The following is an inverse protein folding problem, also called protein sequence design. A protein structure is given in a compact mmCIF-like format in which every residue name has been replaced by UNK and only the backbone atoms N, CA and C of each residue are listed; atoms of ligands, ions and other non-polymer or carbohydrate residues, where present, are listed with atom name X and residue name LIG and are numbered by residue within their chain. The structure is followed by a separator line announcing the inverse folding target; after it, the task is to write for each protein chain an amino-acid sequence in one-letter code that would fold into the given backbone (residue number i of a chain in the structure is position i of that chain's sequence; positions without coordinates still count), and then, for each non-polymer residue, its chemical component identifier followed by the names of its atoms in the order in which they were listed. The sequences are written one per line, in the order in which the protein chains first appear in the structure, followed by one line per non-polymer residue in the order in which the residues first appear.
data_IF_097845346853
#
_entry.id   IF_097845346853
#
_cell.length_a   1.000
_cell.length_b   1.000
_cell.length_c   1.000
_cell.angle_alpha   90.00
_cell.angle_beta   90.00
_cell.angle_gamma   90.00
#
_symmetry.space_group_name_H-M   'P 1'
#
loop_
_entity.id
_entity.type
_entity.pdbx_description
1 polymer ?
#
# COMPACT_ATOMS: atom_id res chain seq x y z
N UNK A 1 4.92 19.35 5.73
CA UNK A 1 6.13 18.69 6.05
C UNK A 1 6.36 19.35 7.15
N UNK A 2 7.10 20.64 7.40
CA UNK A 2 7.27 21.33 8.67
C UNK A 2 6.21 21.32 9.94
N UNK A 3 4.95 21.71 9.22
CA UNK A 3 3.90 22.04 10.27
C UNK A 3 3.59 20.83 11.10
N UNK A 4 3.38 19.56 10.16
CA UNK A 4 3.84 18.08 10.58
C UNK A 4 4.41 17.49 11.38
N UNK A 5 5.44 18.00 11.28
CA UNK A 5 6.96 17.84 11.98
C UNK A 5 6.67 18.51 13.43
N UNK A 6 6.38 19.93 13.31
CA UNK A 6 6.06 20.58 14.69
C UNK A 6 4.84 19.98 15.55
N UNK A 7 3.52 19.61 14.89
CA UNK A 7 2.54 19.07 15.57
C UNK A 7 3.04 17.79 15.92
N UNK A 8 3.68 16.87 15.61
CA UNK A 8 4.55 15.61 16.37
C UNK A 8 4.63 15.90 17.31
N UNK A 9 5.93 16.72 17.31
CA UNK A 9 6.94 17.14 18.56
C UNK A 9 6.13 18.06 19.95
N UNK A 10 5.07 18.07 19.53
CA UNK A 10 4.36 18.94 20.31
C UNK A 10 3.15 17.77 21.15
N UNK A 11 3.05 17.11 20.14
CA UNK A 11 1.24 16.22 20.91
C UNK A 11 1.94 14.71 21.40
N UNK A 12 3.41 14.50 21.30
CA UNK A 12 3.75 13.41 21.52
C UNK A 12 4.51 13.36 22.73
N UNK A 13 3.94 12.99 24.21
CA UNK A 13 5.17 12.80 24.91
C UNK A 13 6.37 11.97 24.83
N UNK A 14 7.05 12.26 25.55
CA UNK A 14 8.48 11.37 25.40
C UNK A 14 8.37 10.36 25.92
N UNK A 15 7.92 9.34 24.96
CA UNK A 15 8.17 7.84 25.41
C UNK A 15 9.10 7.29 26.18
N UNK A 16 9.25 6.92 27.63
CA UNK A 16 10.82 6.27 28.07
C UNK A 16 11.66 5.65 27.08
N UNK A 17 12.50 5.78 26.41
CA UNK A 17 13.30 4.81 25.91
C UNK A 17 13.41 3.35 26.19
N UNK A 18 12.58 2.47 25.43
CA UNK A 18 12.26 0.35 25.55
C UNK A 18 14.30 0.20 25.04
N UNK A 19 14.00 -0.51 25.69
CA UNK A 19 15.49 -1.03 25.14
C UNK A 19 16.02 -1.05 23.93
N UNK A 20 17.10 -0.71 23.84
CA UNK A 20 17.88 -0.98 22.52
C UNK A 20 17.24 -2.58 21.54
N UNK A 21 16.78 -2.78 21.05
CA UNK A 21 16.80 -3.63 20.28
C UNK A 21 17.56 -3.61 19.17
N UNK A 22 18.57 -4.14 19.18
CA UNK A 22 19.92 -3.92 17.87
C UNK A 22 19.23 -4.42 16.63
N UNK A 23 19.08 -3.45 15.83
CA UNK A 23 18.62 -3.68 14.49
C UNK A 23 19.31 -5.26 13.96
N UNK A 24 18.59 -6.09 13.62
CA UNK A 24 19.21 -7.43 13.14
C UNK A 24 19.91 -7.56 11.68
N UNK A 25 20.29 -6.95 11.09
CA UNK A 25 21.34 -6.66 9.97
C UNK A 25 21.18 -7.55 8.86
N UNK A 26 21.39 -8.81 8.88
CA UNK A 26 21.47 -9.96 8.15
C UNK A 26 20.01 -10.07 7.68
N UNK A 27 19.37 -10.33 8.63
CA UNK A 27 17.75 -10.66 7.80
C UNK A 27 17.03 -9.65 7.27
N UNK A 28 17.77 -7.92 7.83
CA UNK A 28 16.89 -6.60 7.00
C UNK A 28 17.82 -6.93 5.41
N UNK A 29 18.92 -7.02 5.31
CA UNK A 29 19.65 -7.02 3.74
C UNK A 29 18.97 -8.00 2.92
N UNK A 30 18.81 -9.28 3.70
CA UNK A 30 18.36 -10.56 2.89
C UNK A 30 16.74 -10.16 2.25
N UNK A 31 16.00 -9.68 3.24
CA UNK A 31 14.71 -9.54 2.74
C UNK A 31 14.83 -8.46 2.16
N UNK A 32 15.27 -7.00 2.19
CA UNK A 32 15.64 -5.90 1.10
C UNK A 32 15.94 -6.34 -0.25
N UNK A 33 16.70 -7.32 -0.36
CA UNK A 33 17.45 -7.54 -1.67
C UNK A 33 16.20 -8.69 -2.20
N UNK A 34 15.77 -9.52 -1.38
CA UNK A 34 14.98 -10.14 -2.12
C UNK A 34 13.75 -9.58 -2.78
N UNK A 35 13.04 -8.27 -1.76
CA UNK A 35 11.84 -7.78 -2.31
C UNK A 35 12.61 -6.19 -3.58
N UNK A 36 13.46 -5.96 -3.15
CA UNK A 36 14.17 -5.37 -4.53
C UNK A 36 14.42 -6.04 -6.06
N UNK A 37 14.77 -7.12 -5.82
CA UNK A 37 14.90 -8.00 -6.89
C UNK A 37 13.98 -8.20 -7.75
N UNK A 38 12.80 -8.80 -6.65
CA UNK A 38 11.38 -8.81 -7.06
C UNK A 38 10.69 -7.79 -7.94
N UNK A 39 10.88 -6.88 -7.04
CA UNK A 39 10.33 -5.26 -7.46
C UNK A 39 10.45 -5.75 -8.79
N UNK A 40 11.84 -5.14 -9.29
CA UNK A 40 12.65 -5.07 -10.36
C UNK A 40 12.41 -5.90 -11.41
N UNK A 41 12.08 -7.15 -11.08
CA UNK A 41 12.09 -8.44 -12.52
C UNK A 41 10.55 -8.10 -12.48
N UNK A 42 10.08 -7.78 -11.67
CA UNK A 42 7.99 -7.26 -11.99
C UNK A 42 8.27 -5.92 -12.88
N UNK A 43 8.72 -4.88 -12.85
CA UNK A 43 8.68 -3.64 -12.85
C UNK A 43 9.36 -3.58 -14.91
N UNK A 44 10.16 -4.38 -15.12
CA UNK A 44 10.57 -4.39 -15.81
C UNK A 44 10.80 -5.68 -16.93
N UNK A 45 9.92 -6.60 -16.65
CA UNK A 45 9.56 -8.01 -17.01
C UNK A 45 9.21 -7.81 -18.15
N UNK A 46 7.63 -7.06 -18.30
CA UNK A 46 7.25 -6.52 -19.48
C UNK A 46 8.35 -6.03 -20.81
N UNK A 47 8.96 -5.03 -20.37
CA UNK A 47 9.69 -4.47 -21.26
C UNK A 47 10.94 -5.44 -21.88
N UNK A 48 11.30 -6.17 -21.13
CA UNK A 48 12.46 -7.09 -21.51
C UNK A 48 11.95 -8.39 -22.12
N UNK A 49 10.97 -9.10 -22.25
CA UNK A 49 10.35 -10.21 -22.69
C UNK A 49 10.23 -11.00 -21.30
N UNK A 50 10.14 -10.77 -19.92
CA UNK A 50 10.86 -11.79 -19.16
C UNK A 50 11.60 -12.91 -19.00
N UNK A 51 11.29 -13.74 -18.56
CA UNK A 51 12.59 -14.90 -19.04
C UNK A 51 12.92 -14.86 -20.17
N UNK A 52 12.90 -14.36 -21.24
CA UNK A 52 13.89 -14.50 -22.10
C UNK A 52 15.26 -13.15 -21.92
N UNK A 53 14.92 -12.70 -20.78
CA UNK A 53 16.01 -11.45 -20.66
C UNK A 53 16.89 -12.52 -19.63
N UNK A 54 18.20 -12.16 -19.87
CA UNK A 54 19.31 -12.80 -19.16
C UNK A 54 19.29 -12.07 -17.53
N UNK A 55 18.64 -10.68 -17.87
CA UNK A 55 18.84 -9.80 -16.72
C UNK A 55 17.68 -9.89 -15.70
N UNK A 56 16.47 -10.43 -16.39
CA UNK A 56 15.64 -10.70 -15.32
C UNK A 56 15.88 -12.39 -14.96
N UNK A 57 16.49 -13.22 -15.72
CA UNK A 57 16.73 -14.63 -14.60
C UNK A 57 17.73 -13.95 -13.79
N UNK A 58 18.29 -13.95 -13.91
CA UNK A 58 19.69 -13.28 -12.87
C UNK A 58 18.75 -12.61 -11.36
N UNK A 59 18.20 -11.62 -11.55
CA UNK A 59 16.62 -11.04 -10.66
C UNK A 59 16.44 -11.69 -10.26
N UNK A 60 15.55 -12.66 -10.45
CA UNK A 60 14.68 -13.42 -9.98
C UNK A 60 15.43 -14.42 -9.09
N UNK A 61 16.76 -15.02 -10.00
CA UNK A 61 17.40 -16.34 -9.32
C UNK A 61 17.77 -15.76 -8.04
N UNK A 62 18.66 -14.48 -7.62
CA UNK A 62 19.10 -13.84 -6.80
C UNK A 62 18.37 -13.16 -5.88
N UNK A 63 16.92 -12.95 -6.16
CA UNK A 63 15.37 -12.54 -5.47
C UNK A 63 15.19 -13.82 -4.74
N UNK A 64 14.95 -15.25 -4.99
CA UNK A 64 14.95 -16.11 -4.58
C UNK A 64 15.60 -16.69 -3.50
N UNK A 65 16.80 -16.71 -3.95
CA UNK A 65 18.45 -17.22 -3.17
C UNK A 65 18.15 -16.72 -1.88
N UNK A 66 17.75 -15.14 -2.14
CA UNK A 66 17.82 -14.04 -0.99
C UNK A 66 16.60 -14.42 -0.20
N UNK A 67 15.75 -14.71 -0.59
CA UNK A 67 14.49 -14.41 0.45
C UNK A 67 14.58 -16.75 0.80
N UNK A 68 15.12 -17.57 0.41
CA UNK A 68 15.29 -18.57 1.33
C UNK A 68 16.09 -18.40 1.99
N UNK A 69 17.05 -17.62 1.79
CA UNK A 69 18.23 -17.13 3.45
C UNK A 69 17.65 -16.34 4.19
N UNK A 70 17.14 -15.63 3.76
CA UNK A 70 16.06 -15.10 4.45
C UNK A 70 15.35 -16.03 5.53
N UNK A 71 14.37 -17.10 5.08
CA UNK A 71 13.73 -17.70 5.91
C UNK A 71 14.32 -18.66 6.55
N UNK A 72 15.72 -19.49 6.31
CA UNK A 72 16.07 -20.05 6.86
C UNK A 72 16.87 -19.33 7.72
N UNK A 73 16.96 -18.44 8.00
CA UNK A 73 18.11 -17.12 9.21
C UNK A 73 17.04 -16.67 9.69
N UNK A 74 15.84 -16.44 9.26
CA UNK A 74 14.39 -16.35 10.58
C UNK A 74 14.13 -17.72 11.36
N UNK A 75 14.59 -18.55 10.69
CA UNK A 75 13.77 -20.21 11.38
C UNK A 75 14.77 -20.00 12.59
N UNK A 76 16.28 -19.64 12.27
CA UNK A 76 17.77 -20.31 12.85
C UNK A 76 18.21 -19.58 14.12
N UNK A 77 17.84 -18.13 13.72
CA UNK A 77 18.15 -17.20 14.99
C UNK A 77 17.10 -16.57 15.67
N UNK A 78 18.02 -16.90 17.19
CA UNK A 78 16.47 -16.48 18.54
C UNK A 78 15.99 -15.00 18.30
N UNK A 79 16.66 -14.20 17.46
CA UNK A 79 15.91 -13.14 17.86
C UNK A 79 15.88 -12.72 16.25
N UNK A 80 15.30 -12.77 15.59
CA UNK A 80 15.05 -12.68 13.55
C UNK A 80 14.32 -11.31 13.76
N UNK A 81 14.55 -10.63 12.58
CA UNK A 81 14.24 -9.14 12.16
C UNK A 81 12.56 -8.99 11.33
N UNK A 82 12.32 -10.10 10.84
CA UNK A 82 10.63 -10.62 11.11
C UNK A 82 10.36 -12.31 11.85
N UNK A 83 10.26 -12.16 13.06
CA UNK A 83 9.29 -13.70 13.34
C UNK A 83 7.99 -14.23 12.04
N UNK A 84 8.89 -15.03 11.76
CA UNK A 84 7.94 -15.90 10.41
C UNK A 84 6.53 -16.63 11.42
N UNK A 85 7.13 -17.02 12.71
CA UNK A 85 6.40 -17.68 13.60
C UNK A 85 4.57 -16.80 14.14
N UNK A 86 4.80 -15.59 13.59
CA UNK A 86 3.70 -14.83 13.96
C UNK A 86 2.96 -14.88 12.24
N UNK A 87 3.20 -15.43 11.40
CA UNK A 87 1.82 -16.16 10.16
C UNK A 87 0.64 -17.24 11.00
N UNK A 88 1.77 -17.65 11.54
CA UNK A 88 0.59 -18.86 12.29
C UNK A 88 -0.15 -18.91 13.55
N UNK A 89 -0.62 -17.66 13.68
CA UNK A 89 -1.43 -16.66 14.35
C UNK A 89 -2.68 -16.06 13.41
N UNK A 90 -3.44 -16.97 13.26
CA UNK A 90 -4.40 -16.56 12.60
C UNK A 90 -5.11 -15.17 12.50
N UNK A 91 -4.95 -14.48 13.36
CA UNK A 91 -5.74 -13.09 13.52
C UNK A 91 -4.66 -12.36 12.96
N UNK A 92 -3.14 -12.43 12.49
CA UNK A 92 -2.06 -11.61 11.92
C UNK A 92 -2.04 -11.84 10.77
N UNK A 93 -2.18 -13.41 10.11
CA UNK A 93 -2.56 -13.86 8.96
C UNK A 93 -3.66 -13.30 8.48
N UNK A 94 -4.57 -13.20 8.57
CA UNK A 94 -5.71 -12.55 8.21
C UNK A 94 -5.33 -10.98 8.39
N UNK A 95 -4.94 -10.12 8.98
CA UNK A 95 -4.64 -8.86 8.86
C UNK A 95 -3.22 -8.68 7.50
N UNK A 96 -2.91 -9.47 7.53
CA UNK A 96 -1.82 -9.49 6.21
C UNK A 96 -2.27 -9.46 5.07
N UNK A 97 -3.36 -10.60 4.94
CA UNK A 97 -3.75 -10.28 3.69
C UNK A 97 -4.67 -9.46 3.33
N UNK A 98 -5.58 -9.11 4.38
CA UNK A 98 -6.36 -8.18 4.00
C UNK A 98 -5.68 -6.78 3.71
N UNK A 99 -4.42 -6.31 3.99
CA UNK A 99 -3.19 -5.53 4.47
C UNK A 99 -2.91 -5.48 2.97
N UNK A 100 -2.64 -6.94 2.13
CA UNK A 100 -2.19 -7.01 0.64
C UNK A 100 -3.12 -6.87 -0.67
N UNK A 101 -4.28 -7.05 -0.10
CA UNK A 101 -5.91 -6.94 -0.89
C UNK A 101 -5.67 -5.64 -0.90
N UNK A 102 -6.02 -4.61 0.16
CA UNK A 102 -6.21 -3.55 0.58
C UNK A 102 -4.98 -2.49 -0.64
N UNK A 103 -3.70 -3.18 -0.56
CA UNK A 103 -3.20 -2.61 -1.51
C UNK A 103 -2.92 -2.62 -2.80
N UNK A 104 -2.93 -4.03 -3.16
CA UNK A 104 -3.63 -4.20 -4.54
C UNK A 104 -4.88 -3.14 -4.50
N UNK A 105 -5.64 -3.19 -4.24
CA UNK A 105 -6.94 -1.95 -4.57
C UNK A 105 -6.66 -0.70 -4.59
N UNK A 106 -5.63 -0.21 -3.28
CA UNK A 106 -5.56 1.29 -3.45
C UNK A 106 -4.50 1.61 -4.87
N UNK A 107 -3.15 1.11 -5.17
CA UNK A 107 -2.31 1.58 -5.96
C UNK A 107 -2.73 1.08 -7.25
N UNK A 108 -3.46 0.05 -7.71
CA UNK A 108 -3.53 -0.30 -9.28
C UNK A 108 -4.39 1.20 -9.51
N UNK A 109 -5.58 2.04 -9.14
CA UNK A 109 -6.19 2.83 -10.11
C UNK A 109 -5.17 3.89 -9.75
N UNK A 110 -4.10 4.08 -8.61
CA UNK A 110 -3.09 5.51 -8.70
C UNK A 110 -2.38 5.19 -9.87
N UNK A 111 -1.57 4.27 -10.23
CA UNK A 111 -0.57 3.93 -11.14
C UNK A 111 -1.47 3.91 -12.62
N UNK A 112 -2.76 3.14 -12.83
CA UNK A 112 -3.23 3.18 -14.03
C UNK A 112 -4.06 4.60 -14.31
N UNK A 113 -5.09 4.95 -13.56
CA UNK A 113 -5.80 6.25 -13.85
C UNK A 113 -4.76 6.98 -14.52
N UNK A 114 -3.73 7.80 -14.28
CA UNK A 114 -3.51 8.79 -15.35
C UNK A 114 -3.28 8.46 -16.35
N UNK A 115 -2.69 7.52 -16.60
CA UNK A 115 -2.09 7.10 -17.67
C UNK A 115 -3.22 6.63 -18.81
N UNK A 116 -4.66 6.06 -18.23
CA UNK A 116 -5.90 5.82 -19.32
C UNK A 116 -6.60 7.53 -19.42
N UNK A 117 -6.18 8.12 -18.75
CA UNK A 117 -6.95 9.67 -18.76
C UNK A 117 -6.04 10.70 -19.86
N UNK A 118 -4.71 10.23 -19.50
CA UNK A 118 -3.95 10.77 -20.80
C UNK A 118 -4.47 10.46 -22.24
N UNK A 119 -4.05 8.99 -22.11
CA UNK A 119 -3.89 8.18 -23.16
C UNK A 119 -5.19 8.35 -24.29
N UNK A 120 -5.89 7.92 -23.16
CA UNK A 120 -7.72 7.59 -23.90
C UNK A 120 -8.91 8.78 -23.68
N UNK A 121 -8.39 9.54 -22.62
CA UNK A 121 -9.37 10.55 -22.28
C UNK A 121 -8.79 12.15 -22.85
N UNK A 122 -7.61 11.90 -23.52
CA UNK A 122 -7.02 13.26 -23.96
C UNK A 122 -6.78 14.27 -22.72
N UNK A 123 -7.30 14.31 -21.78
CA UNK A 123 -7.10 15.34 -20.38
C UNK A 123 -5.84 15.75 -20.01
N UNK A 124 -5.76 17.23 -19.95
CA UNK A 124 -4.46 17.99 -19.55
C UNK A 124 -3.65 17.41 -18.43
N UNK A 125 -2.54 17.68 -18.30
CA UNK A 125 -1.94 17.09 -16.90
C UNK A 125 -2.32 17.60 -15.26
N UNK A 126 -2.70 19.09 -15.91
CA UNK A 126 -3.55 19.74 -14.41
C UNK A 126 -4.78 19.34 -13.90
N UNK A 127 -5.81 18.46 -15.13
CA UNK A 127 -6.93 18.16 -14.81
C UNK A 127 -6.78 16.77 -14.19
N UNK A 128 -5.82 15.54 -14.70
CA UNK A 128 -4.96 14.51 -13.66
C UNK A 128 -4.78 14.77 -12.56
N UNK A 129 -3.80 15.77 -12.58
CA UNK A 129 -3.48 16.49 -11.24
C UNK A 129 -4.68 16.37 -10.04
N UNK A 130 -5.84 17.26 -10.22
CA UNK A 130 -6.85 17.31 -9.77
C UNK A 130 -7.34 16.11 -9.59
N UNK A 131 -8.22 14.84 -10.30
CA UNK A 131 -8.47 14.26 -10.38
C UNK A 131 -7.89 13.13 -9.34
N UNK A 132 -6.60 12.88 -9.38
CA UNK A 132 -5.50 12.14 -8.52
C UNK A 132 -5.89 12.72 -7.12
N UNK A 133 -5.46 14.28 -6.69
CA UNK A 133 -5.23 14.76 -5.56
C UNK A 133 -6.35 14.84 -4.84
N UNK A 134 -8.00 14.78 -5.40
CA UNK A 134 -8.95 14.75 -4.97
C UNK A 134 -9.52 13.06 -3.88
N UNK A 135 -8.50 12.68 -3.98
CA UNK A 135 -8.62 11.07 -3.15
C UNK A 135 -7.93 11.67 -1.57
N UNK A 136 -7.03 13.02 -2.07
CA UNK A 136 -6.74 13.34 -0.96
C UNK A 136 -7.55 14.03 0.00
N UNK A 137 -8.05 14.66 -0.71
CA UNK A 137 -9.24 15.15 0.21
C UNK A 137 -10.00 14.22 0.92
N UNK A 138 -10.43 12.90 -0.04
CA UNK A 138 -11.59 11.95 0.80
C UNK A 138 -10.34 11.21 2.16
N UNK A 139 -9.17 10.99 1.96
CA UNK A 139 -8.80 10.62 2.77
C UNK A 139 -8.50 11.20 4.04
N UNK A 140 -8.13 12.43 3.83
CA UNK A 140 -8.12 13.33 5.26
C UNK A 140 -9.17 13.62 5.92
N UNK A 141 -10.16 13.59 5.30
CA UNK A 141 -11.72 13.62 6.09
C UNK A 141 -11.95 11.83 6.68
N UNK A 142 -11.43 10.66 6.03
CA UNK A 142 -11.92 9.44 6.36
C UNK A 142 -10.73 9.47 7.60
N UNK A 143 -9.81 9.47 7.48
CA UNK A 143 -8.70 9.75 8.62
C UNK A 143 -8.97 10.39 9.94
N UNK A 144 -9.67 11.70 9.36
CA UNK A 144 -10.51 12.45 10.94
C UNK A 144 -11.31 11.41 11.36
N UNK A 145 -12.10 10.71 10.69
CA UNK A 145 -13.27 10.22 10.92
C UNK A 145 -12.74 9.23 11.70
N UNK A 146 -12.36 8.30 10.82
CA UNK A 146 -11.85 6.98 11.89
C UNK A 146 -10.77 6.90 13.00
N UNK A 147 -10.43 8.13 13.01
CA UNK A 147 -9.44 8.25 14.69
C UNK A 147 -10.36 8.22 15.60
N UNK A 148 -11.70 8.39 15.10
CA UNK A 148 -12.92 8.14 16.50
C UNK A 148 -13.94 6.87 16.44
N UNK A 149 -14.06 6.75 15.34
CA UNK A 149 -15.20 5.74 14.90
C UNK A 149 -14.66 4.05 14.48
N UNK A 150 -13.28 4.38 14.31
CA UNK A 150 -12.56 2.95 13.76
C UNK A 150 -11.38 2.35 15.09
N UNK A 151 -11.39 3.16 15.95
CA UNK A 151 -10.90 2.35 17.05
C UNK A 151 -12.08 2.12 17.86
N UNK A 152 -13.31 2.50 18.03
CA UNK A 152 -14.56 1.96 18.70
C UNK A 152 -15.05 0.33 17.71
N UNK A 153 -15.72 0.63 16.53
CA UNK A 153 -15.27 -0.28 16.11
C UNK A 153 -14.43 -0.88 14.83
N UNK A 154 -13.46 -1.59 14.84
CA UNK A 154 -12.81 -1.73 13.09
C UNK A 154 -13.05 -2.43 12.86
N UNK A 155 -13.81 -3.66 13.48
CA UNK A 155 -14.44 -4.83 12.30
C UNK A 155 -15.38 -3.92 11.34
N UNK A 156 -16.23 -3.22 12.05
CA UNK A 156 -17.55 -2.01 11.17
C UNK A 156 -16.83 -1.52 10.23
N UNK A 157 -15.71 -0.55 10.56
CA UNK A 157 -14.95 0.61 9.68
C UNK A 157 -14.21 -0.08 8.70
N UNK A 158 -13.31 -1.75 8.89
CA UNK A 158 -12.82 -1.85 7.58
C UNK A 158 -14.05 -2.51 6.96
N UNK A 159 -15.17 -3.49 6.97
CA UNK A 159 -16.16 -3.65 6.39
C UNK A 159 -16.57 -2.53 5.72
N UNK A 160 -16.64 -1.64 6.13
CA UNK A 160 -17.72 0.00 5.49
C UNK A 160 -16.24 0.17 4.38
N UNK A 161 -15.36 0.24 4.32
CA UNK A 161 -14.28 0.48 3.84
C UNK A 161 -14.01 -0.10 2.72
N UNK A 162 -13.81 -1.51 2.72
CA UNK A 162 -13.96 -2.69 1.47
C UNK A 162 -15.27 -2.26 0.96
N UNK A 163 -16.34 -1.94 1.27
CA UNK A 163 -17.66 -1.84 0.27
C UNK A 163 -17.50 -0.45 -0.46
N UNK A 164 -16.87 0.95 0.32
CA UNK A 164 -16.46 1.75 -0.31
C UNK A 164 -15.70 1.51 -1.40
N UNK A 165 -14.65 0.74 -1.38
CA UNK A 165 -13.69 0.56 -2.70
C UNK A 165 -14.75 -0.28 -3.59
N UNK A 166 -15.54 -0.87 -3.39
CA UNK A 166 -16.19 -1.80 -4.48
C UNK A 166 -17.12 -1.00 -4.98
N UNK A 167 -17.84 0.00 -4.23
CA UNK A 167 -18.66 0.74 -4.82
C UNK A 167 -17.97 1.57 -6.08
N UNK A 168 -17.01 2.49 -5.60
CA UNK A 168 -15.70 3.31 -6.00
C UNK A 168 -15.08 2.79 -7.29
N UNK A 169 -15.45 0.94 -7.37
CA UNK A 169 -14.35 -0.01 -8.99
C UNK A 169 -15.46 0.25 -9.32
N UNK A 170 -16.69 -0.39 -8.75
CA UNK A 170 -18.12 -0.67 -10.05
C UNK A 170 -18.29 0.66 -10.88
N UNK A 171 -18.40 2.11 -9.99
CA UNK A 171 -18.46 3.24 -10.55
C UNK A 171 -17.59 3.39 -11.53
N UNK A 172 -16.21 3.38 -11.60
CA UNK A 172 -15.39 3.49 -12.60
C UNK A 172 -15.94 2.69 -13.70
N UNK A 173 -16.22 1.40 -13.43
CA UNK A 173 -16.60 0.40 -14.69
C UNK A 173 -17.39 0.92 -15.84
N UNK A 174 -18.30 2.05 -15.18
CA UNK A 174 -19.61 2.71 -15.54
C UNK A 174 -19.21 3.92 -16.66
N UNK A 175 -18.07 4.33 -16.18
CA UNK A 175 -17.13 5.48 -16.68
C UNK A 175 -16.95 5.09 -18.33
N UNK A 176 -16.82 6.35 -19.25
CA UNK A 176 -16.81 6.38 -20.65
C UNK A 176 -16.31 7.32 -21.10
N UNK A 177 -15.60 7.17 -22.75
CA UNK A 177 -14.62 8.59 -22.68
C UNK A 177 -15.13 9.72 -22.58
N UNK A 178 -16.79 9.94 -22.70
CA UNK A 178 -17.40 11.19 -22.71
C UNK A 178 -17.91 11.58 -20.90
N UNK A 179 -17.28 11.10 -20.05
CA UNK A 179 -17.44 11.29 -18.79
C UNK A 179 -17.03 12.34 -18.16
N UNK A 180 -18.10 13.42 -17.45
CA UNK A 180 -17.27 14.81 -16.84
C UNK A 180 -15.75 14.51 -15.80
N UNK A 181 -14.93 15.26 -16.23
CA UNK A 181 -13.91 15.33 -15.25
C UNK A 181 -14.31 15.42 -13.33
N UNK A 182 -15.65 15.74 -13.50
CA UNK A 182 -16.28 16.49 -12.23
C UNK A 182 -16.11 14.02 -11.17
N UNK A 183 -16.71 13.65 -12.67
CA UNK A 183 -17.33 12.19 -11.97
C UNK A 183 -15.79 11.80 -11.37
N UNK A 184 -15.07 11.60 -12.36
CA UNK A 184 -13.84 11.24 -11.62
C UNK A 184 -13.13 11.72 -10.57
N UNK A 185 -13.62 12.98 -9.68
CA UNK A 185 -13.12 13.64 -9.02
C UNK A 185 -13.81 13.14 -8.12
N UNK A 186 -15.29 12.54 -8.08
CA UNK A 186 -16.19 12.59 -7.00
C UNK A 186 -15.42 10.78 -7.03
N UNK A 187 -15.56 10.03 -7.87
CA UNK A 187 -14.91 8.85 -7.37
C UNK A 187 -13.71 8.93 -6.90
N UNK A 188 -12.66 9.49 -7.01
CA UNK A 188 -11.36 9.66 -6.14
C UNK A 188 -11.34 9.94 -4.82
N UNK A 189 -12.54 10.80 -4.25
CA UNK A 189 -12.85 11.25 -3.17
C UNK A 189 -13.30 9.76 -2.47
N UNK A 190 -14.48 9.02 -2.95
CA UNK A 190 -15.10 7.67 -2.61
C UNK A 190 -13.86 6.92 -2.13
N UNK A 191 -12.86 6.89 -3.01
CA UNK A 191 -11.74 6.03 -3.08
C UNK A 191 -10.48 6.41 -1.85
N UNK A 192 -10.88 8.03 -1.72
CA UNK A 192 -9.92 8.46 -0.57
C UNK A 192 -10.31 7.69 1.02
N UNK A 193 -12.07 8.31 0.75
CA UNK A 193 -12.98 7.44 1.90
C UNK A 193 -12.33 6.46 2.48
N UNK A 194 -12.98 5.54 1.17
CA UNK A 194 -12.58 4.13 1.72
C UNK A 194 -10.36 3.97 2.22
N UNK A 195 -9.65 4.61 1.80
CA UNK A 195 -9.00 4.14 2.01
C UNK A 195 -8.63 4.63 3.98
N UNK A 196 -8.54 5.90 4.10
CA UNK A 196 -8.20 6.29 5.91
C UNK A 196 -9.40 5.09 6.80
N UNK A 197 -10.41 4.69 5.82
CA UNK A 197 -11.41 4.20 6.95
C UNK A 197 -11.24 2.38 6.70
N UNK A 198 -10.24 2.28 6.32
CA UNK A 198 -9.22 1.14 6.06
C UNK A 198 -8.53 1.25 7.07
N UNK A 199 -7.40 2.01 6.78
CA UNK A 199 -6.22 1.92 7.21
C UNK A 199 -5.92 2.17 8.52
N UNK A 200 -6.91 3.08 9.08
CA UNK A 200 -6.71 3.67 10.50
C UNK A 200 -7.03 2.30 11.62
N UNK A 201 -7.85 1.11 11.55
CA UNK A 201 -8.06 0.34 12.09
C UNK A 201 -7.22 -0.84 11.86
N UNK A 202 -7.07 -0.97 10.91
CA UNK A 202 -5.88 -2.19 10.40
C UNK A 202 -4.46 -2.27 10.81
N UNK A 203 -4.04 -0.84 11.11
CA UNK A 203 -2.92 -0.68 12.00
C UNK A 203 -3.10 -0.58 13.61
#
# INVERSE_FOLDING_TARGET
AVFASIGVMIALPRTHRTQETKLEWTGFLLLSISIACVQLALSRGQRLGWFQSPEIIIEVFIGALAFYLFIAHSLTHDKPFLNLRLLLNRNYAIGLILVTIYGMLNFTPMVILPGLLREHVGMPDSLIGYVVGSRGIGAMIAFCIAGFVGQKFPRRSIAAGFLLQVIAGLWLMTVNLNTTPMEFVLNGIVQGLAVGTIWVPLT
#
